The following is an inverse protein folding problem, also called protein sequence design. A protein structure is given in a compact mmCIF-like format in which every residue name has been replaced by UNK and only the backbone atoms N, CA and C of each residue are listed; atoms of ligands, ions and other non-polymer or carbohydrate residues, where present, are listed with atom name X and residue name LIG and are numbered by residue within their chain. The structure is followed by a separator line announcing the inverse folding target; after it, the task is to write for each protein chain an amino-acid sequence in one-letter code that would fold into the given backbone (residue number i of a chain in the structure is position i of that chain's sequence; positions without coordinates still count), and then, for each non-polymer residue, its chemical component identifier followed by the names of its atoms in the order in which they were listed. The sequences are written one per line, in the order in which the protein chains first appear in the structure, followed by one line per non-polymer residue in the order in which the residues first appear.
data_IF_236925545201
#
_entry.id   IF_236925545201
#
_cell.length_a   1.000
_cell.length_b   1.000
_cell.length_c   1.000
_cell.angle_alpha   90.00
_cell.angle_beta   90.00
_cell.angle_gamma   90.00
#
_symmetry.space_group_name_H-M   'P 1'
#
loop_
_entity.id
_entity.type
_entity.pdbx_description
1 polymer ?
#
# COMPACT_ATOMS: atom_id res chain seq x y z
N UNK A 1 18.96 27.43 -44.59
CA UNK A 1 20.04 26.60 -43.88
C UNK A 1 18.64 25.93 -43.15
N UNK A 2 19.33 24.60 -42.77
CA UNK A 2 18.35 23.50 -42.44
C UNK A 2 18.45 23.31 -40.70
N UNK A 3 17.27 23.77 -40.05
CA UNK A 3 17.37 23.73 -38.73
C UNK A 3 17.04 22.70 -38.60
N UNK A 4 17.82 22.11 -37.73
CA UNK A 4 18.37 20.27 -37.44
C UNK A 4 16.97 20.14 -36.20
N UNK A 5 16.40 19.09 -37.24
CA UNK A 5 15.25 18.69 -36.07
C UNK A 5 15.59 18.53 -34.31
N UNK A 6 14.63 19.06 -33.68
CA UNK A 6 14.71 18.94 -32.06
C UNK A 6 15.17 18.03 -31.49
N UNK A 7 16.29 18.31 -30.36
CA UNK A 7 16.43 17.32 -29.45
C UNK A 7 15.27 16.87 -28.66
N UNK A 8 14.06 15.72 -29.08
CA UNK A 8 12.79 15.39 -28.70
C UNK A 8 13.38 13.50 -28.73
N UNK A 9 14.12 13.13 -27.99
CA UNK A 9 14.85 11.74 -27.77
C UNK A 9 15.22 11.78 -26.19
N UNK A 10 15.00 12.84 -25.73
CA UNK A 10 15.91 12.68 -24.28
C UNK A 10 15.18 12.34 -23.07
N UNK A 11 13.62 12.57 -23.42
CA UNK A 11 12.94 12.69 -22.11
C UNK A 11 11.79 12.01 -21.64
N UNK A 12 12.02 10.48 -21.94
CA UNK A 12 11.77 9.26 -21.18
C UNK A 12 12.68 8.24 -20.19
N UNK A 13 13.61 8.65 -19.86
CA UNK A 13 13.88 8.48 -18.43
C UNK A 13 13.38 8.79 -17.64
N UNK A 14 12.03 8.87 -17.57
CA UNK A 14 11.28 8.80 -16.30
C UNK A 14 11.61 7.48 -15.77
N UNK A 15 12.79 7.50 -14.80
CA UNK A 15 13.07 6.63 -13.80
C UNK A 15 11.80 6.37 -12.22
N UNK A 16 10.23 5.96 -12.88
CA UNK A 16 9.41 5.93 -12.38
C UNK A 16 9.92 5.69 -10.41
N UNK A 17 10.08 7.13 -9.60
CA UNK A 17 10.54 6.85 -8.25
C UNK A 17 9.13 5.86 -8.06
N UNK A 18 9.58 4.81 -7.60
CA UNK A 18 8.56 4.08 -6.62
C UNK A 18 8.03 4.11 -4.87
N UNK A 19 7.67 4.57 -4.98
CA UNK A 19 6.79 4.17 -3.52
C UNK A 19 6.84 3.65 -2.74
N UNK A 20 7.15 3.50 -1.37
CA UNK A 20 7.50 2.27 -0.82
C UNK A 20 5.65 2.11 -0.31
N UNK A 21 5.55 0.89 -0.29
CA UNK A 21 3.77 0.10 0.12
C UNK A 21 4.48 -0.96 1.36
N UNK A 22 3.40 -0.81 2.32
CA UNK A 22 3.61 -1.66 3.51
C UNK A 22 1.58 -2.58 3.61
N UNK A 23 1.38 -3.98 4.10
CA UNK A 23 0.40 -3.96 4.28
C UNK A 23 0.30 -4.53 5.83
N UNK A 24 -0.45 -4.03 6.25
CA UNK A 24 -0.55 -4.09 8.04
C UNK A 24 -1.74 -4.38 8.88
N UNK A 25 -2.67 -5.37 8.20
CA UNK A 25 -4.04 -5.64 8.79
C UNK A 25 -3.29 -6.03 10.21
N UNK A 26 -4.70 -5.99 11.03
CA UNK A 26 -4.73 -5.82 12.79
C UNK A 26 -5.69 -7.20 12.70
N UNK A 27 -5.27 -8.23 14.00
CA UNK A 27 -6.22 -9.54 14.47
C UNK A 27 -6.37 -9.20 15.63
N UNK A 28 -7.53 -9.96 16.22
CA UNK A 28 -7.35 -10.69 17.56
C UNK A 28 -6.52 -11.33 17.82
N UNK A 29 -5.34 -10.99 18.69
CA UNK A 29 -4.32 -12.59 19.46
C UNK A 29 -3.80 -12.15 21.03
N UNK A 30 -2.99 -12.72 21.28
CA UNK A 30 -2.54 -13.05 22.44
C UNK A 30 -1.16 -11.85 22.97
N UNK A 31 -0.82 -11.49 23.43
CA UNK A 31 0.32 -11.01 24.17
C UNK A 31 1.12 -12.01 25.25
N UNK A 32 2.51 -11.55 25.15
CA UNK A 32 2.97 -12.85 25.81
C UNK A 32 3.09 -13.42 27.15
N UNK A 33 1.84 -12.41 27.40
CA UNK A 33 1.44 -12.88 28.99
C UNK A 33 -0.24 -14.00 28.69
N UNK A 34 -0.54 -14.18 27.67
CA UNK A 34 -2.30 -15.17 27.19
C UNK A 34 -3.00 -13.85 27.63
N UNK A 35 -2.93 -12.66 27.60
CA UNK A 35 -4.08 -11.68 27.09
C UNK A 35 -4.28 -10.87 26.08
N UNK A 36 -5.97 -10.78 26.04
CA UNK A 36 -6.54 -10.44 24.54
C UNK A 36 -6.00 -9.10 23.87
N UNK A 37 -5.59 -8.87 23.20
CA UNK A 37 -5.01 -7.92 22.19
C UNK A 37 -4.55 -7.39 20.76
N UNK A 38 -4.58 -6.13 20.34
CA UNK A 38 -4.76 -6.70 18.92
C UNK A 38 -3.61 -6.42 18.42
N UNK A 39 -2.89 -7.12 17.56
CA UNK A 39 -1.65 -8.02 17.06
C UNK A 39 -2.50 -7.03 15.51
N UNK A 40 -0.80 -6.65 14.88
CA UNK A 40 -0.58 -6.79 13.41
C UNK A 40 0.34 -7.59 12.70
N UNK A 41 -0.52 -8.49 11.79
CA UNK A 41 0.26 -8.97 10.98
C UNK A 41 0.59 -8.02 9.60
N UNK A 42 2.44 -8.02 9.59
CA UNK A 42 3.12 -7.55 8.10
C UNK A 42 3.52 -8.00 7.48
N UNK A 43 3.22 -7.75 5.92
CA UNK A 43 3.62 -8.29 4.56
C UNK A 43 4.38 -6.56 4.47
N UNK A 44 5.49 -6.89 3.93
CA UNK A 44 6.30 -5.75 2.90
C UNK A 44 5.50 -6.17 1.28
N UNK A 45 4.78 -4.98 1.16
CA UNK A 45 4.13 -5.03 -0.26
C UNK A 45 4.84 -4.56 -1.50
N UNK A 46 5.90 -4.23 -0.95
CA UNK A 46 7.14 -3.70 -2.55
C UNK A 46 6.91 -1.76 -2.65
N UNK A 47 6.69 -1.82 -3.83
CA UNK A 47 6.56 -0.33 -4.59
C UNK A 47 5.44 -0.68 -4.92
N UNK A 48 5.08 1.38 -5.43
CA UNK A 48 3.92 1.33 -6.16
C UNK A 48 4.25 2.62 -7.19
N UNK A 49 3.76 2.84 -7.94
CA UNK A 49 4.77 4.23 -8.70
C UNK A 49 4.43 4.99 -7.69
N UNK A 50 5.03 6.29 -7.61
CA UNK A 50 5.09 7.69 -6.68
C UNK A 50 3.83 8.38 -7.08
N UNK A 51 3.54 8.44 -8.30
CA UNK A 51 1.89 9.13 -8.60
C UNK A 51 0.74 8.62 -7.96
N UNK A 52 0.95 7.13 -7.33
CA UNK A 52 -0.21 6.35 -7.38
C UNK A 52 -0.31 6.28 -6.30
N UNK A 53 0.94 7.24 -4.78
CA UNK A 53 0.42 7.56 -3.27
C UNK A 53 -0.61 7.84 -3.06
N UNK A 54 -0.92 8.81 -3.33
CA UNK A 54 -2.15 9.68 -3.18
C UNK A 54 -2.91 8.77 -3.37
N UNK A 55 -3.59 8.63 -4.85
CA UNK A 55 -4.72 7.75 -5.28
C UNK A 55 -5.23 6.54 -3.88
N UNK A 56 -3.79 5.32 -3.62
CA UNK A 56 -4.44 4.37 -2.93
C UNK A 56 -4.35 5.15 -1.57
N UNK A 57 -3.98 6.13 -0.86
CA UNK A 57 -4.29 6.33 0.48
C UNK A 57 -5.74 7.29 0.84
N UNK A 58 -6.40 7.80 -0.53
CA UNK A 58 -7.67 8.37 -0.25
C UNK A 58 -8.39 7.51 -1.15
N UNK A 59 -8.27 6.39 -1.58
CA UNK A 59 -9.23 5.51 -2.86
C UNK A 59 -9.00 3.85 -2.47
N UNK A 60 -8.75 3.82 -1.42
CA UNK A 60 -8.10 2.37 -1.12
C UNK A 60 -9.84 1.70 -0.40
N UNK A 61 -9.84 2.70 0.08
CA UNK A 61 -11.62 2.56 0.99
C UNK A 61 -12.92 2.40 -0.12
N UNK A 62 -12.37 3.34 -1.38
CA UNK A 62 -13.63 2.47 -2.64
C UNK A 62 -13.43 1.57 -2.96
N UNK A 63 -12.16 1.35 -3.66
CA UNK A 63 -11.84 0.07 -4.24
C UNK A 63 -11.98 -1.20 -3.66
N UNK A 64 -12.45 -1.11 -1.74
CA UNK A 64 -12.56 -2.47 -0.98
C UNK A 64 -13.97 -2.01 -0.24
N UNK A 65 -14.80 -1.52 -0.84
CA UNK A 65 -15.91 -1.36 -0.05
C UNK A 65 -16.08 -0.82 1.43
N UNK A 66 -14.93 -0.17 1.65
CA UNK A 66 -13.93 0.71 2.92
C UNK A 66 -13.89 -0.49 4.09
N UNK A 67 -13.65 -1.85 3.49
CA UNK A 67 -12.63 -3.29 4.38
C UNK A 67 -11.17 -2.48 4.70
N UNK A 68 -10.91 -1.80 3.72
CA UNK A 68 -9.06 -1.55 3.55
C UNK A 68 -9.18 0.41 4.12
N UNK A 69 -8.37 0.69 4.51
CA UNK A 69 -7.90 2.27 4.80
C UNK A 69 -6.19 2.22 4.64
N UNK A 70 -5.79 3.42 4.04
CA UNK A 70 -4.52 3.71 3.75
C UNK A 70 -4.14 5.27 4.37
N UNK A 71 -2.61 4.98 5.09
CA UNK A 71 -1.91 6.07 5.38
C UNK A 71 -0.74 6.49 4.57
N UNK A 72 0.05 7.64 4.66
CA UNK A 72 1.70 7.59 4.30
C UNK A 72 2.15 7.86 5.44
N UNK A 73 3.11 7.23 5.50
CA UNK A 73 3.93 7.75 7.13
C UNK A 73 4.87 8.58 6.88
N UNK A 74 4.46 10.06 7.30
CA UNK A 74 5.02 11.60 6.63
C UNK A 74 6.79 11.24 6.98
N UNK A 75 7.48 10.48 7.87
CA UNK A 75 8.56 10.22 8.18
C UNK A 75 9.39 9.32 7.08
N UNK A 76 8.77 8.26 6.19
CA UNK A 76 9.22 7.30 5.74
C UNK A 76 9.23 6.96 4.54
N UNK A 77 8.23 8.40 4.11
CA UNK A 77 7.18 8.66 2.79
C UNK A 77 6.40 7.01 2.51
N UNK A 78 6.47 5.75 3.52
CA UNK A 78 6.12 4.50 3.44
C UNK A 78 4.44 4.28 3.31
N UNK A 79 3.41 4.47 2.11
CA UNK A 79 2.38 4.10 2.53
C UNK A 79 1.84 2.40 3.18
N UNK A 80 1.24 2.74 3.70
CA UNK A 80 0.64 1.66 4.68
C UNK A 80 -0.82 0.93 4.62
N UNK A 81 -1.19 0.06 4.58
CA UNK A 81 -2.61 0.04 4.14
C UNK A 81 -2.80 -1.33 5.53
N UNK A 82 -4.16 -0.59 5.70
CA UNK A 82 -4.75 -1.49 6.74
C UNK A 82 -6.33 -2.13 6.68
N UNK A 83 -7.08 -3.34 7.45
CA UNK A 83 -8.18 -3.31 7.92
C UNK A 83 -8.63 -1.97 8.12
N UNK A 84 -10.05 -2.06 8.26
CA UNK A 84 -10.51 -1.00 8.93
C UNK A 84 -11.43 -1.97 10.36
N UNK A 85 -11.87 -2.80 10.11
CA UNK A 85 -12.44 -3.69 10.89
C UNK A 85 -10.96 -5.33 11.50
N UNK A 86 -10.80 -5.36 12.63
CA UNK A 86 -9.85 -6.02 13.55
C UNK A 86 -10.44 -7.44 12.87
N UNK A 87 -9.25 -8.33 12.51
CA UNK A 87 -9.84 -10.09 11.53
C UNK A 87 -9.78 -11.05 12.61
N UNK A 88 -10.37 -11.67 12.82
CA UNK A 88 -10.51 -12.81 13.74
C UNK A 88 -9.55 -13.53 14.35
N UNK A 89 -8.12 -13.50 13.85
CA UNK A 89 -6.67 -14.29 14.24
C UNK A 89 -6.04 -13.82 12.77
N UNK A 90 -5.00 -14.59 13.28
CA UNK A 90 -3.44 -14.23 12.25
C UNK A 90 -3.86 -14.66 11.00
N UNK A 91 -4.84 -16.03 10.42
CA UNK A 91 -4.53 -16.00 9.44
C UNK A 91 -5.28 -15.27 8.23
N UNK A 92 -6.52 -14.72 9.03
CA UNK A 92 -7.68 -13.67 8.71
C UNK A 92 -6.89 -12.34 8.37
N UNK A 93 -6.19 -12.04 9.04
CA UNK A 93 -5.09 -10.87 8.63
C UNK A 93 -4.23 -11.44 7.56
N UNK A 94 -3.74 -12.32 7.12
CA UNK A 94 -2.82 -12.54 6.31
C UNK A 94 -3.59 -12.82 5.05
N UNK A 95 -4.92 -13.02 4.87
CA UNK A 95 -5.71 -13.57 3.78
C UNK A 95 -6.14 -11.59 3.47
N UNK A 96 -6.51 -10.99 4.76
CA UNK A 96 -6.56 -9.84 3.94
C UNK A 96 -5.79 -8.60 3.74
N UNK A 97 -3.98 -8.86 4.09
CA UNK A 97 -3.11 -8.41 3.73
C UNK A 97 -3.11 -8.86 2.48
N UNK A 98 -3.35 -9.90 2.20
CA UNK A 98 -3.15 -10.23 0.67
C UNK A 98 -4.02 -9.88 -0.42
N UNK A 99 -5.69 -9.69 0.05
CA UNK A 99 -6.52 -8.89 -0.65
C UNK A 99 -6.00 -7.98 -1.00
N UNK A 100 -5.89 -7.20 0.25
CA UNK A 100 -5.24 -5.67 0.23
C UNK A 100 -4.25 -5.08 -1.15
N UNK A 101 -3.32 -6.63 -1.01
CA UNK A 101 -2.54 -6.21 -2.23
C UNK A 101 -2.98 -6.64 -3.64
N UNK A 102 -3.57 -7.46 -3.85
CA UNK A 102 -4.24 -7.71 -4.85
C UNK A 102 -5.62 -6.05 -5.50
N UNK A 103 -5.98 -5.87 -4.33
CA UNK A 103 -6.56 -4.38 -4.88
C UNK A 103 -6.11 -3.38 -5.35
N UNK A 104 -4.34 -3.23 -4.50
CA UNK A 104 -4.04 -2.11 -4.62
C UNK A 104 -3.42 -2.37 -6.01
N UNK A 105 -2.58 -3.52 -6.62
CA UNK A 105 -2.13 -3.63 -7.86
C UNK A 105 -3.03 -3.75 -8.96
N UNK A 106 -4.06 -3.98 -8.63
CA UNK A 106 -5.60 -3.84 -9.75
C UNK A 106 -5.32 -2.06 -10.23
N UNK A 107 -5.20 -1.59 -9.21
CA UNK A 107 -5.49 -0.12 -9.62
C UNK A 107 -4.36 1.05 -9.49
N UNK A 108 -2.80 0.05 -9.46
CA UNK A 108 -1.76 1.04 -9.65
C UNK A 108 -0.76 0.31 -10.50
#
# INVERSE_FOLDING_TARGET
MQFNLFAVAALLACEAFASKITYACRYNGKDLQGKDKVVTEQKAGGTIPDDKDDDVVNDIGKWSNNDFSAKKNARTGIVIVTNTKVAKNKAEATDQNNEAQQIVKKHT
#
